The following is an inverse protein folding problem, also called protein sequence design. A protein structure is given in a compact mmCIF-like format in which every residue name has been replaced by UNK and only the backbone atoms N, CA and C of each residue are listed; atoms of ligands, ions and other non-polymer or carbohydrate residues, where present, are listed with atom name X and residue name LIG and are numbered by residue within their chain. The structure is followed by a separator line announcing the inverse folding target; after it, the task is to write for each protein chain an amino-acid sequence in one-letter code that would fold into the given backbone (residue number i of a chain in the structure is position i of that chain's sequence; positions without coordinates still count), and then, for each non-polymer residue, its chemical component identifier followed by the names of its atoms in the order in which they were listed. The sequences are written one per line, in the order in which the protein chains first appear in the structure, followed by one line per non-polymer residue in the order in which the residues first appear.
data_IF_335524363332
#
_entry.id   IF_335524363332
#
_cell.length_a   1.000
_cell.length_b   1.000
_cell.length_c   1.000
_cell.angle_alpha   90.00
_cell.angle_beta   90.00
_cell.angle_gamma   90.00
#
_symmetry.space_group_name_H-M   'P 1'
#
loop_
_entity.id
_entity.type
_entity.pdbx_description
1 polymer ?
#
# COMPACT_ATOMS: atom_id res chain seq x y z
N UNK A 1 -21.25 -2.96 -15.61
CA UNK A 1 -20.96 -4.04 -15.29
C UNK A 1 -19.23 -4.34 -14.48
N UNK A 2 -18.22 -3.31 -15.49
CA UNK A 2 -16.93 -3.69 -15.28
C UNK A 2 -16.48 -3.28 -13.54
N UNK A 3 -16.97 -2.10 -13.66
CA UNK A 3 -16.53 -1.57 -12.37
C UNK A 3 -17.03 -2.23 -10.95
N UNK A 4 -18.31 -2.95 -10.83
CA UNK A 4 -18.82 -3.82 -10.04
C UNK A 4 -17.55 -4.95 -9.64
N UNK A 5 -16.92 -5.78 -10.55
CA UNK A 5 -16.22 -6.80 -10.54
C UNK A 5 -15.00 -6.45 -9.97
N UNK A 6 -14.27 -5.16 -10.00
CA UNK A 6 -13.31 -4.45 -9.26
C UNK A 6 -13.36 -4.72 -7.77
N UNK A 7 -14.71 -3.64 -7.30
CA UNK A 7 -14.82 -3.38 -5.94
C UNK A 7 -14.66 -5.00 -5.04
N UNK A 8 -15.50 -6.17 -5.77
CA UNK A 8 -15.74 -7.48 -5.21
C UNK A 8 -14.33 -7.97 -5.33
N UNK A 9 -13.27 -7.72 -6.16
CA UNK A 9 -12.20 -8.40 -6.37
C UNK A 9 -11.12 -7.93 -4.82
N UNK A 10 -11.47 -6.41 -5.30
CA UNK A 10 -10.93 -5.54 -3.75
C UNK A 10 -11.09 -6.12 -2.52
N UNK A 11 -12.39 -6.38 -2.12
CA UNK A 11 -12.56 -7.02 -0.95
C UNK A 11 -12.36 -8.56 -0.47
N UNK A 12 -12.24 -8.99 -1.50
CA UNK A 12 -11.96 -10.40 -1.39
C UNK A 12 -10.47 -10.22 -1.24
N UNK A 13 -9.32 -9.86 -2.00
CA UNK A 13 -8.10 -9.60 -1.77
C UNK A 13 -7.61 -9.05 -0.28
N UNK A 14 -8.53 -7.88 0.56
CA UNK A 14 -8.46 -7.18 1.41
C UNK A 14 -9.13 -8.24 2.44
N UNK A 15 -9.95 -9.28 2.71
CA UNK A 15 -10.30 -10.16 3.26
C UNK A 15 -9.31 -11.07 3.33
N UNK A 16 -8.62 -11.55 2.52
CA UNK A 16 -7.83 -12.85 2.01
C UNK A 16 -6.42 -12.52 2.67
N UNK A 17 -5.85 -11.26 2.87
CA UNK A 17 -4.69 -10.17 3.41
C UNK A 17 -4.55 -9.79 4.51
N UNK A 18 -5.90 -9.88 5.00
CA UNK A 18 -5.74 -8.95 6.44
C UNK A 18 -5.10 -9.27 7.38
N UNK A 19 -4.17 -10.34 7.74
CA UNK A 19 -3.63 -10.52 8.54
C UNK A 19 -1.89 -10.15 8.22
N UNK A 20 -1.79 -10.13 7.09
CA UNK A 20 -0.39 -9.06 6.75
C UNK A 20 -0.23 -7.88 6.09
N UNK A 21 -1.63 -7.75 5.49
CA UNK A 21 -1.71 -6.10 5.26
C UNK A 21 -1.45 -5.35 6.49
N UNK A 22 -1.58 -5.20 7.16
CA UNK A 22 -1.26 -4.17 8.49
C UNK A 22 0.03 -4.64 8.83
N UNK A 23 0.86 -5.65 8.41
CA UNK A 23 2.45 -5.78 9.16
C UNK A 23 3.68 -5.17 8.23
N UNK A 24 2.80 -5.18 6.26
CA UNK A 24 3.66 -4.96 5.43
C UNK A 24 3.41 -3.21 5.18
N UNK A 25 2.50 -2.97 5.71
CA UNK A 25 2.09 -1.71 5.54
C UNK A 25 2.91 -0.66 6.67
N UNK A 26 2.88 -1.14 7.71
CA UNK A 26 4.44 -0.55 8.73
C UNK A 26 5.55 -0.98 8.10
N UNK A 27 5.77 -1.96 7.17
CA UNK A 27 7.08 -2.13 7.05
C UNK A 27 7.46 -1.38 5.82
N UNK A 28 6.91 -0.87 5.31
CA UNK A 28 6.99 0.02 3.71
C UNK A 28 6.77 1.04 4.29
N UNK A 29 6.25 1.57 5.41
CA UNK A 29 6.20 2.87 5.84
C UNK A 29 7.81 3.41 6.58
N UNK A 30 8.07 2.09 7.24
CA UNK A 30 9.55 2.06 8.18
C UNK A 30 10.61 2.43 7.00
N UNK A 31 10.81 1.81 6.06
CA UNK A 31 11.83 1.51 5.10
C UNK A 31 11.52 2.98 4.59
N UNK A 32 10.65 3.59 4.49
CA UNK A 32 10.47 4.87 3.76
C UNK A 32 10.84 6.07 4.76
N UNK A 33 10.94 5.68 5.51
CA UNK A 33 11.42 6.79 6.90
C UNK A 33 12.61 6.40 7.21
N UNK A 34 13.35 5.06 7.22
CA UNK A 34 14.96 4.94 7.03
C UNK A 34 15.44 5.26 5.81
N UNK A 35 15.15 5.75 5.04
CA UNK A 35 15.55 5.71 3.73
C UNK A 35 16.45 4.78 3.14
N UNK A 36 15.98 3.22 3.45
CA UNK A 36 16.31 2.39 3.10
C UNK A 36 15.85 1.74 1.39
N UNK A 37 16.17 0.86 1.20
CA UNK A 37 15.59 0.14 -0.27
C UNK A 37 13.81 0.03 -0.54
N UNK A 38 13.49 0.82 -0.36
CA UNK A 38 11.88 1.44 -0.79
C UNK A 38 11.43 0.27 -1.78
N UNK A 39 11.92 0.31 -3.05
CA UNK A 39 11.30 -0.44 -4.31
C UNK A 39 11.49 -2.46 -3.72
N UNK A 40 12.68 -2.55 -2.87
CA UNK A 40 12.84 -3.71 -2.49
C UNK A 40 11.55 -3.98 -2.05
N UNK A 41 10.75 -3.59 -0.68
CA UNK A 41 10.00 -3.62 0.29
C UNK A 41 8.48 -3.41 -0.03
N UNK A 42 8.60 -2.39 -1.68
CA UNK A 42 7.24 -2.47 -2.26
C UNK A 42 6.94 -3.36 -2.95
N UNK A 43 7.89 -4.36 -3.50
CA UNK A 43 7.95 -5.45 -4.74
C UNK A 43 7.31 -6.72 -3.81
N UNK A 44 7.36 -6.74 -2.18
CA UNK A 44 7.19 -7.57 -0.88
C UNK A 44 5.73 -7.25 -0.70
N UNK A 45 5.22 -6.08 -0.86
CA UNK A 45 3.77 -5.06 0.22
C UNK A 45 2.64 -5.41 -1.23
N UNK A 46 3.27 -5.28 -2.53
CA UNK A 46 2.49 -5.43 -3.56
C UNK A 46 1.68 -6.69 -3.58
N UNK A 47 2.18 -7.93 -2.66
CA UNK A 47 1.69 -9.31 -2.88
C UNK A 47 0.52 -9.51 -2.32
N UNK A 48 0.35 -8.25 -1.22
CA UNK A 48 -0.70 -8.27 -0.24
C UNK A 48 -1.70 -6.94 -0.19
N UNK A 49 -0.94 -5.94 -0.62
CA UNK A 49 -2.21 -4.64 0.14
C UNK A 49 -1.94 -4.28 -1.58
N UNK A 50 -3.40 -3.76 -1.87
CA UNK A 50 -4.13 -3.37 -2.88
C UNK A 50 -2.92 -1.85 -3.04
N UNK A 51 -3.04 -0.80 -4.45
CA UNK A 51 -2.38 0.08 -4.94
C UNK A 51 -2.62 1.33 -4.17
N UNK A 52 -4.21 1.47 -3.79
CA UNK A 52 -4.71 2.39 -2.74
C UNK A 52 -4.42 2.43 -1.04
N UNK A 53 -4.30 0.96 -0.65
CA UNK A 53 -3.44 0.88 1.07
C UNK A 53 -1.94 1.42 0.87
N UNK A 54 -1.31 1.19 -0.43
CA UNK A 54 0.07 1.32 -0.12
C UNK A 54 0.33 2.89 -0.25
N UNK A 55 -0.11 3.43 -1.61
CA UNK A 55 -0.18 5.34 -1.71
C UNK A 55 -0.41 5.74 0.01
N UNK A 56 -1.72 5.51 0.40
CA UNK A 56 -2.17 6.03 1.47
C UNK A 56 -1.28 5.75 2.76
N UNK A 57 -0.94 4.83 2.59
CA UNK A 57 0.31 4.49 3.99
C UNK A 57 2.03 5.38 3.49
N UNK A 58 2.18 5.37 2.29
CA UNK A 58 3.29 5.80 2.23
C UNK A 58 2.92 7.84 2.25
N UNK A 59 2.02 8.10 1.88
CA UNK A 59 1.33 9.76 2.33
C UNK A 59 1.46 9.63 3.59
N UNK A 60 1.18 9.20 4.96
CA UNK A 60 1.21 9.07 6.05
C UNK A 60 2.68 9.29 6.23
N UNK A 61 3.25 9.11 5.35
CA UNK A 61 5.29 9.11 6.60
C UNK A 61 6.14 10.28 5.26
N UNK A 62 5.60 10.06 4.22
CA UNK A 62 6.48 10.75 2.87
C UNK A 62 5.67 12.59 2.45
N UNK A 63 4.39 12.13 3.52
CA UNK A 63 3.59 13.80 3.14
C UNK A 63 2.79 13.23 1.41
N UNK A 64 2.18 14.59 1.20
CA UNK A 64 1.81 14.18 -0.12
C UNK A 64 2.16 15.02 -1.18
N UNK A 65 2.76 15.03 -2.53
CA UNK A 65 3.13 16.15 -3.35
C UNK A 65 2.47 17.25 -2.96
N UNK A 66 2.92 17.85 -2.09
CA UNK A 66 2.98 19.37 -2.26
C UNK A 66 3.25 20.25 -3.41
N UNK A 67 2.14 19.85 -4.55
CA UNK A 67 2.37 20.73 -5.58
C UNK A 67 2.92 22.09 -5.73
N UNK A 68 4.25 22.53 -5.65
CA UNK A 68 4.19 23.86 -6.00
C UNK A 68 3.75 24.82 -6.96
N UNK A 69 2.67 25.46 -7.79
CA UNK A 69 2.59 25.99 -8.24
C UNK A 69 3.74 27.33 -8.59
#
# INVERSE_FOLDING_TARGET
MYVKKGIILLNILHNRHAAQTETRLKQIQQVAIQNDNLFAELMETVKYCSLGQITNALFEVGGQYRGNM
#
